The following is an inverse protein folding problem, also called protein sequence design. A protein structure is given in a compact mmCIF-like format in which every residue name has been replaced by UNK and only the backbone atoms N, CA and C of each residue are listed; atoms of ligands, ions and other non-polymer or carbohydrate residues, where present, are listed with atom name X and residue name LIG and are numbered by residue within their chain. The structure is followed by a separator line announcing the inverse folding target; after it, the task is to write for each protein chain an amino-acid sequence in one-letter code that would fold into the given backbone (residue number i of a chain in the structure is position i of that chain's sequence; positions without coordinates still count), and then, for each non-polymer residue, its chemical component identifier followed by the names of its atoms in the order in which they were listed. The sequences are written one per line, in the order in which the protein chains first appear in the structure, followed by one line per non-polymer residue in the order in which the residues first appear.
data_IF_987635716932
#
_entry.id   IF_987635716932
#
_cell.length_a   1.000
_cell.length_b   1.000
_cell.length_c   1.000
_cell.angle_alpha   90.00
_cell.angle_beta   90.00
_cell.angle_gamma   90.00
#
_symmetry.space_group_name_H-M   'P 1'
#
loop_
_entity.id
_entity.type
_entity.pdbx_description
1 polymer ?
#
# COMPACT_ATOMS: atom_id res chain seq x y z
N UNK A 1 7.42 -5.31 -7.66
CA UNK A 1 8.07 -5.76 -8.27
C UNK A 1 8.04 -6.51 -10.09
N UNK A 2 8.60 -6.27 -11.36
CA UNK A 2 8.16 -6.48 -12.36
C UNK A 2 7.95 -8.42 -12.90
N UNK A 3 7.88 -9.00 -11.52
CA UNK A 3 7.40 -10.52 -11.82
C UNK A 3 5.69 -10.25 -11.47
N UNK A 4 5.09 -9.62 -10.70
CA UNK A 4 3.54 -9.33 -11.05
C UNK A 4 2.90 -8.20 -11.82
N UNK A 5 3.33 -7.63 -12.63
CA UNK A 5 2.98 -6.62 -13.72
C UNK A 5 2.32 -7.24 -14.70
N UNK A 6 2.60 -8.36 -14.77
CA UNK A 6 1.74 -9.08 -15.92
C UNK A 6 0.35 -9.31 -15.07
N UNK A 7 0.23 -9.56 -13.74
CA UNK A 7 -1.28 -9.96 -13.30
C UNK A 7 -2.08 -8.63 -12.52
N UNK A 8 -0.97 -7.62 -12.55
CA UNK A 8 -1.98 -6.35 -12.64
C UNK A 8 -2.30 -5.92 -13.34
N UNK A 9 -1.76 -6.17 -14.45
CA UNK A 9 -2.35 -5.84 -15.65
C UNK A 9 -3.36 -6.26 -16.26
N UNK A 10 -3.34 -7.54 -15.99
CA UNK A 10 -4.86 -8.31 -16.17
C UNK A 10 -5.25 -7.64 -15.08
N UNK A 11 -5.68 -7.52 -14.06
CA UNK A 11 -6.57 -6.87 -13.31
C UNK A 11 -7.15 -5.58 -13.93
N UNK A 12 -5.93 -4.82 -14.48
CA UNK A 12 -6.48 -3.46 -14.78
C UNK A 12 -7.64 -3.58 -16.15
N UNK A 13 -7.12 -5.06 -16.77
CA UNK A 13 -7.83 -4.97 -17.94
C UNK A 13 -9.07 -5.50 -17.87
N UNK A 14 -9.13 -6.68 -17.12
CA UNK A 14 -10.23 -6.74 -16.21
C UNK A 14 -11.50 -6.03 -15.39
N UNK A 15 -11.03 -5.33 -14.82
CA UNK A 15 -11.80 -4.38 -13.94
C UNK A 15 -11.91 -2.78 -14.19
N UNK A 16 -10.97 -2.39 -14.93
CA UNK A 16 -10.82 -1.01 -15.03
C UNK A 16 -9.42 -0.48 -14.34
N UNK A 17 -9.44 1.02 -14.57
CA UNK A 17 -8.15 1.53 -13.97
C UNK A 17 -8.79 2.33 -12.07
N UNK A 18 -10.28 2.29 -12.79
CA UNK A 18 -11.37 3.41 -11.23
C UNK A 18 -11.08 2.33 -10.35
N UNK A 19 -11.80 0.90 -10.70
CA UNK A 19 -11.70 0.17 -9.68
C UNK A 19 -10.08 -0.07 -8.73
N UNK A 20 -9.50 -0.34 -9.72
CA UNK A 20 -8.00 -0.33 -8.87
C UNK A 20 -7.80 0.72 -7.90
N UNK A 21 -8.08 2.04 -8.03
CA UNK A 21 -8.14 3.06 -7.14
C UNK A 21 -8.83 2.95 -5.89
N UNK A 22 -9.74 2.59 -6.83
CA UNK A 22 -11.21 2.36 -5.41
C UNK A 22 -10.63 1.33 -4.19
N UNK A 23 -10.66 -0.06 -4.80
CA UNK A 23 -9.57 -0.88 -4.00
C UNK A 23 -8.61 -0.54 -3.21
N UNK A 24 -7.59 0.39 -3.67
CA UNK A 24 -6.73 0.91 -2.44
C UNK A 24 -7.22 2.07 -1.80
N UNK A 25 -8.24 2.98 -1.90
CA UNK A 25 -9.03 3.18 -0.82
C UNK A 25 -9.79 2.79 0.25
N UNK A 26 -10.04 1.64 -0.41
CA UNK A 26 -11.15 0.13 0.88
C UNK A 26 -9.92 0.21 1.27
N UNK A 27 -8.70 -0.66 1.09
CA UNK A 27 -7.23 -0.87 1.65
C UNK A 27 -6.79 -0.11 2.49
N UNK A 28 -6.44 0.92 2.60
CA UNK A 28 -6.19 2.07 3.24
C UNK A 28 -7.28 2.66 4.28
N UNK A 29 -8.62 2.47 4.07
CA UNK A 29 -9.52 2.56 4.98
C UNK A 29 -9.80 1.36 6.01
N UNK A 30 -9.25 0.44 5.62
CA UNK A 30 -9.05 -0.94 6.70
C UNK A 30 -8.07 -1.13 7.46
N UNK A 31 -6.90 -0.45 7.13
CA UNK A 31 -5.35 -0.18 7.81
C UNK A 31 -5.40 0.51 8.56
N UNK A 32 -6.20 1.80 8.45
CA UNK A 32 -6.52 3.21 8.85
C UNK A 32 -7.63 2.51 10.47
N UNK A 33 -8.46 1.84 10.09
CA UNK A 33 -9.36 1.53 11.20
C UNK A 33 -8.66 0.16 12.22
N UNK A 34 -7.81 -0.27 11.30
CA UNK A 34 -7.22 -1.40 12.55
C UNK A 34 -6.12 -0.95 13.34
N UNK A 35 -5.52 -0.21 12.54
CA UNK A 35 -4.34 0.86 13.52
C UNK A 35 -5.26 1.73 14.68
N UNK A 36 -6.28 2.50 13.88
CA UNK A 36 -7.10 2.96 15.12
C UNK A 36 -7.47 2.19 16.62
N UNK A 37 -8.10 0.82 16.48
CA UNK A 37 -8.14 -0.11 16.93
C UNK A 37 -6.95 -0.57 17.77
N UNK A 38 -6.13 -1.15 17.08
CA UNK A 38 -4.52 -1.36 17.94
C UNK A 38 -4.04 0.13 18.61
N UNK A 39 -4.07 1.39 18.43
CA UNK A 39 -3.70 2.46 19.44
C UNK A 39 -4.80 2.30 20.40
N UNK A 40 -5.92 2.52 20.56
CA UNK A 40 -7.24 2.32 21.55
C UNK A 40 -6.97 1.62 22.72
N UNK A 41 -5.58 0.60 22.88
CA UNK A 41 -5.36 -0.56 22.91
C UNK A 41 -6.53 -1.90 23.33
N UNK A 42 -5.96 -2.85 23.28
CA UNK A 42 -6.62 -4.35 23.17
C UNK A 42 -7.60 -4.72 23.95
N UNK A 43 -8.23 -3.58 24.63
CA UNK A 43 -9.29 -3.75 25.84
C UNK A 43 -10.80 -4.24 25.37
N UNK A 44 -10.98 -3.72 24.18
CA UNK A 44 -12.54 -4.45 22.77
C UNK A 44 -12.31 -4.59 21.94
N UNK A 45 -11.38 -5.03 21.42
CA UNK A 45 -10.91 -5.34 19.91
C UNK A 45 -9.38 -6.08 20.06
N UNK A 46 -9.60 -7.65 19.78
CA UNK A 46 -8.75 -8.38 19.92
C UNK A 46 -7.67 -8.13 18.53
N UNK A 47 -7.05 -6.88 18.45
CA UNK A 47 -6.44 -6.89 16.84
C UNK A 47 -4.67 -7.45 17.06
N UNK A 48 -4.55 -8.60 16.45
CA UNK A 48 -4.06 -9.27 16.50
C UNK A 48 -2.78 -8.75 15.48
N UNK A 49 -1.69 -9.65 15.15
CA UNK A 49 -0.13 -9.02 14.73
C UNK A 49 -0.84 -9.53 13.28
N UNK A 50 -1.26 -11.32 12.82
CA UNK A 50 -1.66 -11.45 11.91
C UNK A 50 -2.72 -10.44 10.64
N UNK A 51 -3.33 -9.72 11.87
CA UNK A 51 -4.43 -8.70 10.96
C UNK A 51 -3.83 -7.67 10.61
N UNK A 52 -2.72 -7.00 11.08
CA UNK A 52 -1.79 -5.96 10.97
C UNK A 52 -1.10 -6.18 9.55
N UNK A 53 -0.72 -7.42 9.61
CA UNK A 53 0.38 -7.87 8.58
C UNK A 53 -0.36 -7.95 7.61
N UNK A 54 -1.55 -8.85 7.57
CA UNK A 54 -2.76 -9.01 6.15
C UNK A 54 -2.71 -7.58 5.68
N UNK A 55 -3.59 -6.34 6.17
CA UNK A 55 -3.86 -4.97 6.11
C UNK A 55 -2.58 -4.32 5.28
N UNK A 56 -1.16 -4.27 5.71
CA UNK A 56 0.17 -3.70 5.18
C UNK A 56 0.16 -4.72 4.00
N UNK A 57 0.00 -5.69 3.67
CA UNK A 57 0.09 -6.31 2.60
C UNK A 57 -0.75 -6.19 1.58
N UNK A 58 -2.41 -5.54 2.00
CA UNK A 58 -3.03 -5.34 0.42
C UNK A 58 -3.01 -4.05 0.32
N UNK A 59 -2.70 -2.92 1.35
CA UNK A 59 -1.81 -1.56 0.64
C UNK A 59 -0.88 -1.87 0.18
N UNK A 60 -0.34 -2.37 0.38
CA UNK A 60 1.10 -2.60 0.20
C UNK A 60 1.08 -3.26 -1.98
N UNK A 61 0.06 -4.45 -2.00
CA UNK A 61 0.14 -4.95 -3.13
C UNK A 61 -1.05 -3.86 -3.88
N UNK A 62 -1.83 -3.14 -3.49
CA UNK A 62 -2.76 -1.90 -3.91
C UNK A 62 -1.57 -0.76 -4.26
N UNK A 63 -0.62 -0.14 -3.65
CA UNK A 63 0.12 1.07 -4.23
C UNK A 63 1.49 -0.01 -5.48
N UNK A 64 1.78 -1.30 -5.60
CA UNK A 64 1.94 -1.72 -6.42
C UNK A 64 1.81 -1.64 -7.86
N UNK A 65 -0.34 -1.49 -7.73
CA UNK A 65 -1.14 -1.84 -8.31
C UNK A 65 -1.37 -0.14 -9.45
N UNK A 66 -1.10 0.42 -8.52
CA UNK A 66 -1.23 2.36 -8.88
C UNK A 66 0.28 2.38 -9.65
N UNK A 67 1.19 2.07 -9.25
CA UNK A 67 2.40 2.28 -10.07
C UNK A 67 2.04 1.76 -11.34
N UNK A 68 1.42 0.58 -11.59
CA UNK A 68 1.03 -0.08 -12.58
C UNK A 68 -0.43 1.37 -13.75
N UNK A 69 -1.10 1.50 -12.65
CA UNK A 69 -1.89 2.55 -13.43
C UNK A 69 -1.43 3.68 -13.82
N UNK A 70 -0.71 4.25 -12.86
CA UNK A 70 -0.01 6.06 -13.22
C UNK A 70 1.56 5.34 -13.76
N UNK A 71 1.63 4.31 -14.86
CA UNK A 71 2.66 3.89 -15.22
C UNK A 71 4.23 4.45 -14.92
N UNK A 72 3.97 4.69 -13.24
CA UNK A 72 5.28 4.91 -12.60
C UNK A 72 6.14 3.58 -12.84
N UNK A 73 7.60 4.44 -13.35
CA UNK A 73 8.96 3.30 -13.51
C UNK A 73 9.33 2.83 -12.67
N UNK A 74 10.01 1.82 -12.52
CA UNK A 74 10.97 1.50 -11.34
C UNK A 74 11.32 2.21 -10.75
N UNK A 75 12.64 3.04 -12.06
CA UNK A 75 13.62 4.37 -11.48
C UNK A 75 13.25 5.41 -10.85
N UNK A 76 11.89 5.88 -11.20
CA UNK A 76 11.12 6.59 -10.31
C UNK A 76 10.59 6.58 -9.19
N UNK A 77 10.13 5.76 -8.67
CA UNK A 77 9.80 4.97 -7.61
C UNK A 77 11.14 4.83 -6.89
N UNK A 78 12.18 4.44 -7.20
CA UNK A 78 13.24 4.13 -6.58
C UNK A 78 14.01 5.42 -6.50
N UNK A 79 13.93 6.24 -6.71
CA UNK A 79 14.71 7.87 -6.38
C UNK A 79 14.16 8.70 -6.16
N UNK A 80 12.31 8.64 -5.97
CA UNK A 80 11.67 9.15 -5.15
C UNK A 80 11.59 8.66 -3.82
N UNK A 81 11.73 7.26 -3.85
CA UNK A 81 12.00 6.81 -2.34
C UNK A 81 13.17 6.85 -1.86
N UNK A 82 14.03 6.95 -2.16
CA UNK A 82 15.59 7.37 -1.46
C UNK A 82 15.44 8.73 -0.93
N UNK A 83 14.70 9.73 -1.93
CA UNK A 83 15.22 11.23 -1.41
C UNK A 83 14.49 11.28 -0.01
N UNK A 84 12.52 10.36 -0.20
CA UNK A 84 12.85 10.62 1.09
C UNK A 84 13.43 10.02 2.10
N UNK A 85 13.70 9.03 2.28
CA UNK A 85 14.44 8.38 3.32
C UNK A 85 15.63 9.16 3.56
N UNK A 86 15.70 9.71 2.47
CA UNK A 86 17.35 10.80 2.59
C UNK A 86 16.55 12.10 3.83
N UNK A 87 15.72 12.29 3.49
CA UNK A 87 15.06 13.61 4.21
C UNK A 87 14.82 13.18 5.56
N UNK A 88 14.01 12.10 5.67
CA UNK A 88 13.83 11.07 6.69
C UNK A 88 15.04 11.18 7.74
N UNK A 89 16.43 10.65 7.36
CA UNK A 89 17.79 10.76 7.85
C UNK A 89 18.00 12.02 8.08
N UNK A 90 18.05 12.97 7.52
CA UNK A 90 18.35 14.29 7.63
C UNK A 90 17.44 14.98 8.98
N UNK A 91 16.18 14.38 9.11
CA UNK A 91 14.89 15.05 10.23
C UNK A 91 16.09 13.88 11.72
N UNK A 92 16.52 13.26 11.59
CA UNK A 92 17.08 12.67 13.06
C UNK A 92 18.52 12.65 13.37
N UNK A 93 19.12 13.73 12.23
CA UNK A 93 20.38 14.07 12.96
C UNK A 93 20.33 15.30 13.58
#
# INVERSE_FOLDING_TARGET
RDEHRALYKQAIDKWGEAAQIAMVFEECAELMLLLSHARRGLKHHSVTREDIVGEIADVSLGIEQLCCVFNVSPSEWFATREDKLRRLKDRLK
#
